data_IF_934284158171
#
_entry.id   IF_934284158171
#
_cell.length_a   1.000
_cell.length_b   1.000
_cell.length_c   1.000
_cell.angle_alpha   90.00
_cell.angle_beta   90.00
_cell.angle_gamma   90.00
#
_symmetry.space_group_name_H-M   'P 1'
#
loop_
_entity.id
_entity.type
_entity.pdbx_description
1 polymer ?
#
# COMPACT_ATOMS: atom_id res chain seq x y z
N UNK A 1 -6.94 -4.70 -3.46
CA UNK A 1 -7.41 -5.96 -3.11
C UNK A 1 -7.18 -6.79 -4.38
N UNK A 2 -7.63 -6.39 -5.36
CA UNK A 2 -6.76 -6.72 -6.65
C UNK A 2 -5.82 -7.51 -6.33
N UNK A 3 -4.82 -6.65 -5.99
CA UNK A 3 -3.32 -7.64 -5.59
C UNK A 3 -3.23 -8.54 -4.89
N UNK A 4 -3.89 -8.80 -3.57
CA UNK A 4 -4.54 -9.93 -2.87
C UNK A 4 -5.08 -11.17 -3.56
N UNK A 5 -6.11 -11.19 -4.41
CA UNK A 5 -6.70 -11.78 -5.56
C UNK A 5 -5.87 -12.44 -6.28
N UNK A 6 -4.97 -11.91 -7.24
CA UNK A 6 -3.66 -12.19 -8.06
C UNK A 6 -2.93 -12.81 -7.53
N UNK A 7 -2.11 -12.54 -6.34
CA UNK A 7 -1.47 -13.20 -5.76
C UNK A 7 -1.62 -14.74 -5.11
N UNK A 8 -2.90 -14.43 -4.23
CA UNK A 8 -3.44 -15.67 -4.31
C UNK A 8 -3.59 -17.24 -5.18
N UNK A 9 -3.86 -15.94 -6.60
CA UNK A 9 -4.46 -17.50 -7.81
C UNK A 9 -3.35 -17.77 -8.30
N UNK A 10 -2.01 -16.81 -8.38
CA UNK A 10 -0.77 -17.26 -9.01
C UNK A 10 0.51 -18.16 -7.77
N UNK A 11 0.28 -17.93 -6.49
CA UNK A 11 0.71 -19.01 -5.55
C UNK A 11 -0.09 -20.55 -5.59
N UNK A 12 -1.11 -20.37 -6.33
CA UNK A 12 -2.19 -21.78 -6.68
C UNK A 12 -0.89 -22.30 -7.93
N UNK A 13 -1.23 -21.45 -8.89
CA UNK A 13 -0.45 -21.92 -10.35
C UNK A 13 0.58 -22.43 -10.01
N UNK A 14 1.98 -21.69 -9.20
CA UNK A 14 2.95 -22.07 -8.48
C UNK A 14 2.78 -23.00 -7.99
N UNK A 15 2.25 -23.87 -7.14
CA UNK A 15 2.07 -24.31 -6.46
C UNK A 15 2.41 -24.18 -4.97
N UNK A 16 3.13 -22.58 -4.62
CA UNK A 16 3.38 -22.15 -3.53
C UNK A 16 2.45 -22.06 -2.50
N UNK A 17 1.38 -22.06 -2.67
CA UNK A 17 0.14 -21.49 -2.21
C UNK A 17 0.09 -21.82 -0.67
N UNK A 18 0.08 -21.30 0.60
CA UNK A 18 0.20 -21.42 1.39
C UNK A 18 -1.14 -20.73 2.48
N UNK A 19 -1.46 -21.11 2.85
CA UNK A 19 -2.92 -20.72 4.08
C UNK A 19 -2.34 -19.87 5.04
N UNK A 20 -3.10 -18.56 5.45
CA UNK A 20 -2.59 -17.66 6.23
C UNK A 20 -3.08 -16.65 6.28
N UNK A 21 -2.78 -15.22 6.89
CA UNK A 21 -3.10 -14.23 6.82
C UNK A 21 -2.27 -13.05 6.03
N UNK A 22 -2.76 -13.00 5.04
CA UNK A 22 -2.97 -11.60 4.18
C UNK A 22 -2.30 -10.20 4.57
N UNK A 23 -1.29 -9.23 4.74
CA UNK A 23 -1.34 -7.97 4.97
C UNK A 23 -1.02 -7.50 4.16
N UNK A 24 -1.82 -6.39 3.67
CA UNK A 24 -1.68 -5.37 2.74
C UNK A 24 -0.82 -4.38 3.50
N UNK A 25 0.30 -3.86 3.01
CA UNK A 25 0.93 -3.07 3.18
C UNK A 25 1.30 -1.91 1.69
N UNK A 26 1.97 -1.01 2.21
CA UNK A 26 2.34 0.13 1.18
C UNK A 26 3.49 -0.23 0.70
N UNK A 27 4.24 -1.33 0.92
CA UNK A 27 5.56 -2.31 0.19
C UNK A 27 5.02 -3.47 -1.20
N UNK A 28 3.69 -4.05 -0.56
CA UNK A 28 3.22 -5.13 -1.50
C UNK A 28 1.74 -4.09 -2.03
N UNK A 29 1.84 -3.08 -2.02
CA UNK A 29 0.84 -2.21 -3.25
C UNK A 29 -0.51 -2.46 -3.14
N UNK A 30 -0.67 -3.76 -1.25
CA UNK A 30 -1.64 -3.86 -0.64
C UNK A 30 -2.94 -2.73 -0.20
N UNK A 31 -2.08 -1.59 0.10
CA UNK A 31 -2.57 -0.38 0.52
C UNK A 31 -2.48 0.76 0.16
N UNK A 32 -2.84 2.03 -0.41
CA UNK A 32 -1.97 3.20 -0.78
C UNK A 32 -3.37 4.23 -0.70
N UNK A 33 -2.81 5.73 -1.40
CA UNK A 33 -3.73 6.95 -1.18
C UNK A 33 -3.74 6.82 -2.86
N UNK A 34 -4.82 6.67 -2.93
CA UNK A 34 -4.95 7.24 -4.85
C UNK A 34 -4.71 8.89 -5.36
N UNK A 35 -4.77 8.94 -5.99
CA UNK A 35 -4.89 10.76 -6.30
C UNK A 35 -5.95 11.53 -6.31
N UNK A 36 -5.79 13.00 -6.18
CA UNK A 36 -6.81 13.30 -4.84
C UNK A 36 -7.79 14.31 -5.99
N UNK A 37 -7.95 13.64 -7.50
CA UNK A 37 -8.68 13.66 -8.86
C UNK A 37 -8.94 15.45 -8.40
N UNK A 38 -10.90 15.36 -8.43
CA UNK A 38 -11.21 16.95 -8.32
C UNK A 38 -10.91 17.51 -7.38
N UNK A 39 -10.79 16.72 -5.71
CA UNK A 39 -10.07 17.46 -4.92
C UNK A 39 -8.51 18.37 -4.98
N UNK A 40 -7.44 18.12 -6.17
CA UNK A 40 -6.26 17.92 -6.13
C UNK A 40 -6.20 19.35 -5.62
N UNK A 41 -7.13 20.34 -6.02
CA UNK A 41 -6.82 21.90 -5.80
C UNK A 41 -7.22 22.51 -4.28
N UNK A 42 -8.02 21.45 -3.28
CA UNK A 42 -8.14 21.48 -2.13
C UNK A 42 -6.98 21.18 -1.02
N UNK A 43 -6.15 20.28 -1.61
CA UNK A 43 -5.02 19.83 -1.35
C UNK A 43 -3.78 20.67 -1.50
N UNK A 44 -3.05 21.48 -0.08
CA UNK A 44 -1.77 22.20 0.07
C UNK A 44 -0.55 20.84 -0.71
N UNK A 45 0.13 22.29 -1.72
CA UNK A 45 1.42 21.64 -1.81
C UNK A 45 2.38 20.83 -0.82
N UNK A 46 2.38 21.70 0.57
CA UNK A 46 2.77 21.42 1.86
C UNK A 46 2.12 19.95 2.09
N UNK A 47 0.85 19.83 2.21
CA UNK A 47 0.20 18.68 2.80
C UNK A 47 0.72 17.48 1.92
N UNK A 48 0.85 17.54 0.47
CA UNK A 48 1.31 16.51 -0.56
C UNK A 48 2.67 16.04 -0.21
N UNK A 49 3.05 17.22 0.06
CA UNK A 49 5.28 16.86 0.58
C UNK A 49 5.10 15.71 1.63
N UNK A 50 4.38 16.50 2.65
CA UNK A 50 4.17 15.63 4.19
C UNK A 50 3.77 14.35 3.99
N UNK A 51 2.70 14.17 2.77
CA UNK A 51 1.93 12.44 2.66
C UNK A 51 3.11 11.87 2.21
N UNK A 52 4.14 12.68 0.55
CA UNK A 52 5.31 11.62 0.26
C UNK A 52 6.20 11.11 1.38
N UNK A 53 6.67 12.30 2.39
CA UNK A 53 7.61 11.57 3.19
C UNK A 53 7.13 10.48 4.39
N UNK A 54 5.61 10.92 4.40
CA UNK A 54 5.23 9.82 5.33
C UNK A 54 4.87 8.45 4.87
N UNK A 55 5.35 8.33 3.81
CA UNK A 55 4.72 7.41 3.08
C UNK A 55 5.96 6.91 2.55
N UNK A 56 7.32 7.46 2.42
CA UNK A 56 8.25 6.97 2.09
C UNK A 56 8.96 6.17 3.53
N UNK A 57 9.08 7.01 4.75
CA UNK A 57 9.12 6.57 6.20
C UNK A 57 8.84 5.16 6.63
N UNK A 58 7.34 5.29 6.46
CA UNK A 58 6.27 3.90 6.65
C UNK A 58 7.71 2.62 5.79
N UNK A 59 7.63 3.33 4.43
CA UNK A 59 8.40 2.00 3.42
C UNK A 59 9.70 1.63 4.38
N UNK A 60 10.35 2.77 4.56
CA UNK A 60 12.14 2.63 5.25
C UNK A 60 11.88 1.84 6.80
N UNK A 61 10.59 1.89 7.20
CA UNK A 61 10.60 0.85 8.54
C UNK A 61 10.63 2.75 9.51
N UNK A 62 11.00 3.69 9.07
CA UNK A 62 11.04 4.64 10.25
C UNK A 62 10.13 4.69 11.24
N UNK A 63 8.72 4.85 10.24
CA UNK A 63 7.65 4.93 11.42
C UNK A 63 6.77 3.50 10.64
N UNK A 64 5.73 3.14 11.99
CA UNK A 64 5.23 2.16 12.07
C UNK A 64 3.33 2.80 12.47
N UNK A 65 2.97 2.12 11.85
CA UNK A 65 0.96 2.13 12.07
C UNK A 65 0.57 0.46 12.14
N UNK A 66 1.12 -0.21 12.23
CA UNK A 66 0.91 -1.76 12.64
C UNK A 66 1.85 -2.74 13.39
N UNK A 67 1.07 -3.40 13.87
CA UNK A 67 2.03 -4.98 14.46
C UNK A 67 3.24 -5.51 13.40
#
# INVERSE_FOLDING_TARGET
MDVAVFDAIQHVIDGSFEGGVYVGTLLNEGVGITPFHQLDAFVSEELKAELDQVRADIMAGKLQTGP
#
